data_IF_872113620540
#
_entry.id   IF_872113620540
#
_cell.length_a   1.000
_cell.length_b   1.000
_cell.length_c   1.000
_cell.angle_alpha   90.00
_cell.angle_beta   90.00
_cell.angle_gamma   90.00
#
_symmetry.space_group_name_H-M   'P 1'
#
loop_
_entity.id
_entity.type
_entity.pdbx_description
1 polymer ?
#
# COMPACT_ATOMS: atom_id res chain seq x y z
N UNK A 1 21.68 23.22 1.79
CA UNK A 1 20.69 22.05 1.02
C UNK A 1 20.04 21.12 1.82
N UNK A 2 18.87 21.07 2.26
CA UNK A 2 18.25 19.92 2.69
C UNK A 2 17.73 18.91 2.33
N UNK A 3 18.51 18.04 2.96
CA UNK A 3 18.68 16.44 2.21
C UNK A 3 17.10 16.05 2.07
N UNK A 4 17.54 15.57 0.88
CA UNK A 4 16.03 14.57 0.41
C UNK A 4 16.01 13.56 1.82
N UNK A 5 15.38 13.25 2.44
CA UNK A 5 15.21 12.49 3.43
C UNK A 5 14.48 11.67 2.41
N UNK A 6 15.23 10.97 1.92
CA UNK A 6 14.27 9.19 1.42
C UNK A 6 13.76 8.72 1.85
N UNK A 7 12.73 8.26 2.75
CA UNK A 7 11.55 7.39 3.48
C UNK A 7 12.01 5.89 3.14
N UNK A 8 13.64 5.93 3.11
CA UNK A 8 14.04 4.05 2.80
C UNK A 8 13.36 3.43 4.37
N UNK A 9 12.22 2.78 4.42
CA UNK A 9 11.78 2.12 5.30
C UNK A 9 12.68 0.68 4.61
N UNK A 10 13.04 0.53 5.83
CA UNK A 10 13.91 -0.81 5.34
C UNK A 10 12.38 -2.03 6.21
N UNK A 11 11.85 -2.54 4.74
CA UNK A 11 10.54 -3.24 4.83
C UNK A 11 11.01 -4.47 5.27
N UNK A 12 12.10 -5.01 5.76
CA UNK A 12 12.67 -6.31 5.75
C UNK A 12 12.48 -6.99 6.57
N UNK A 13 11.35 -6.70 7.97
CA UNK A 13 11.16 -7.76 8.79
C UNK A 13 9.85 -7.14 9.60
N UNK A 14 9.21 -6.50 9.36
CA UNK A 14 7.41 -6.09 9.45
C UNK A 14 6.64 -6.31 8.19
N UNK A 15 5.28 -6.80 8.45
CA UNK A 15 4.32 -6.57 7.66
C UNK A 15 3.81 -5.21 8.19
N UNK A 16 3.66 -4.00 7.30
CA UNK A 16 3.24 -2.95 7.30
C UNK A 16 1.84 -2.76 6.39
N UNK A 17 0.55 -2.63 7.42
CA UNK A 17 -0.57 -2.48 7.11
C UNK A 17 -0.73 -0.74 6.96
N UNK A 18 -1.70 -0.27 6.04
CA UNK A 18 -1.39 1.40 6.11
C UNK A 18 -3.72 1.26 6.03
N UNK A 19 -4.14 2.11 6.34
CA UNK A 19 -5.48 2.68 5.79
C UNK A 19 -5.58 2.63 4.04
N UNK A 20 -6.64 3.12 3.54
CA UNK A 20 -6.56 2.88 2.67
C UNK A 20 -6.07 4.65 2.14
N UNK A 21 -6.81 5.44 2.93
CA UNK A 21 -6.76 6.89 2.62
C UNK A 21 -5.13 7.16 3.33
N UNK A 22 -3.81 6.55 4.19
CA UNK A 22 -2.67 6.57 4.07
C UNK A 22 -2.23 6.37 2.97
N UNK A 23 -2.32 4.82 2.39
CA UNK A 23 -2.25 4.43 1.36
C UNK A 23 -2.05 5.36 0.11
N UNK A 24 -3.19 6.14 -0.32
CA UNK A 24 -3.68 6.74 -1.37
C UNK A 24 -2.59 7.78 -1.11
N UNK A 25 -2.64 8.73 0.08
CA UNK A 25 -2.25 10.05 0.14
C UNK A 25 -0.83 9.80 -0.28
N UNK A 26 0.54 8.51 -0.26
CA UNK A 26 1.95 7.95 -0.76
C UNK A 26 1.86 8.35 -1.52
N UNK A 27 0.92 7.75 -2.59
CA UNK A 27 0.95 7.33 -4.06
C UNK A 27 -0.03 8.71 -4.91
N UNK A 28 -0.01 9.44 -4.18
CA UNK A 28 -0.44 10.80 -4.73
C UNK A 28 -2.27 10.51 -5.38
N UNK A 29 -3.01 9.70 -4.72
CA UNK A 29 -4.22 9.44 -5.23
C UNK A 29 -5.36 9.53 -4.10
N UNK A 30 -4.78 10.85 -3.37
CA UNK A 30 -5.71 10.95 -1.89
C UNK A 30 -7.38 11.30 -2.81
N UNK A 31 -7.15 11.76 -3.94
CA UNK A 31 -8.41 12.22 -4.25
C UNK A 31 -9.42 11.39 -5.01
N UNK A 32 -9.22 9.91 -5.29
CA UNK A 32 -9.34 9.05 -6.22
C UNK A 32 -9.30 7.69 -5.41
N UNK A 33 -10.24 8.05 -4.01
CA UNK A 33 -10.37 6.76 -3.11
C UNK A 33 -11.03 5.96 -3.84
N UNK A 34 -12.38 6.09 -5.02
CA UNK A 34 -13.00 5.57 -5.18
C UNK A 34 -12.31 4.34 -6.86
N UNK A 35 -11.55 5.11 -6.75
CA UNK A 35 -10.24 3.78 -8.03
C UNK A 35 -9.98 3.20 -7.34
N UNK A 36 -9.10 3.34 -6.67
CA UNK A 36 -8.20 2.49 -5.38
C UNK A 36 -9.69 1.30 -4.65
N UNK A 37 -10.99 1.92 -4.38
CA UNK A 37 -11.69 0.84 -3.80
C UNK A 37 -12.04 -0.30 -5.16
N UNK A 38 -12.15 0.68 -6.17
CA UNK A 38 -12.47 -0.72 -7.78
C UNK A 38 -11.27 -1.30 -7.68
N UNK A 39 -9.97 -1.03 -7.23
CA UNK A 39 -8.59 -2.04 -7.25
C UNK A 39 -9.04 -3.63 -6.32
N UNK A 40 -9.51 -2.76 -4.46
CA UNK A 40 -9.65 -3.70 -4.00
C UNK A 40 -10.94 -4.89 -4.28
N UNK A 41 -11.67 -4.57 -4.96
CA UNK A 41 -12.79 -5.05 -5.42
C UNK A 41 -12.59 -6.44 -6.60
N UNK A 42 -11.49 -5.86 -7.26
CA UNK A 42 -11.21 -6.34 -8.43
C UNK A 42 -9.81 -7.60 -7.70
N UNK A 43 -9.16 -7.15 -6.83
CA UNK A 43 -8.28 -8.03 -6.00
C UNK A 43 -6.77 -7.77 -6.59
N UNK A 44 -6.87 -6.43 -6.97
CA UNK A 44 -5.67 -6.03 -7.67
C UNK A 44 -4.95 -5.63 -6.44
N UNK A 45 -5.49 -4.83 -5.58
CA UNK A 45 -4.88 -3.91 -3.65
C UNK A 45 -4.91 -4.81 -3.28
N UNK A 46 -3.83 -5.85 -2.81
CA UNK A 46 -4.13 -6.99 -1.84
C UNK A 46 -4.82 -6.06 -0.05
N UNK A 47 -5.79 -6.46 0.66
CA UNK A 47 -6.09 -6.04 1.38
C UNK A 47 -5.86 -7.02 2.74
N UNK A 48 -6.22 -6.79 3.81
CA UNK A 48 -6.31 -7.32 5.00
C UNK A 48 -6.80 -7.31 6.14
N UNK A 49 -8.21 -7.86 6.83
CA UNK A 49 -9.24 -7.58 7.64
C UNK A 49 -8.61 -7.68 8.85
N UNK A 50 -9.08 -6.71 9.86
CA UNK A 50 -8.52 -6.43 11.44
C UNK A 50 -9.47 -6.38 12.34
N UNK A 51 -10.46 -7.23 12.90
CA UNK A 51 -11.87 -6.92 13.34
C UNK A 51 -12.52 -6.15 12.41
N UNK A 52 -12.85 -4.76 12.45
CA UNK A 52 -13.54 -3.92 11.40
C UNK A 52 -12.79 -3.46 10.15
N UNK A 53 -12.30 -3.27 10.47
CA UNK A 53 -10.73 -2.17 9.45
C UNK A 53 -10.07 -3.59 8.44
N UNK A 54 -10.12 -2.60 7.18
CA UNK A 54 -9.92 -3.21 6.13
C UNK A 54 -8.36 -2.31 6.14
N UNK A 55 -6.74 -3.01 6.50
CA UNK A 55 -6.00 -2.68 5.45
C UNK A 55 -5.26 -2.42 4.28
N UNK A 56 -4.27 -2.28 3.93
CA UNK A 56 -3.51 -2.32 2.77
C UNK A 56 -2.38 -2.85 3.14
N UNK A 57 -2.10 -4.18 2.63
CA UNK A 57 -1.03 -5.38 3.05
C UNK A 57 -0.02 -5.16 1.99
N UNK A 58 1.24 -3.97 2.11
CA UNK A 58 1.93 -3.93 1.86
C UNK A 58 2.84 -4.50 0.90
N UNK A 59 3.40 -5.93 2.10
CA UNK A 59 4.05 -6.94 1.78
C UNK A 59 3.51 -7.18 0.96
N UNK A 60 2.45 -7.84 1.28
CA UNK A 60 1.67 -9.13 -0.31
C UNK A 60 1.73 -8.04 -1.43
N UNK A 61 1.44 -6.43 -1.79
CA UNK A 61 1.72 -5.90 -2.77
C UNK A 61 3.23 -5.66 -3.57
N UNK A 62 4.11 -5.97 -2.57
CA UNK A 62 5.81 -5.47 -2.70
C UNK A 62 6.02 -6.98 -3.57
N UNK A 63 5.76 -7.85 -3.06
CA UNK A 63 5.72 -9.00 -3.27
C UNK A 63 5.30 -9.69 -4.53
N UNK A 64 4.27 -8.84 -4.97
CA UNK A 64 3.38 -9.32 -6.49
C UNK A 64 4.15 -8.37 -7.45
N UNK A 65 4.73 -7.33 -6.83
CA UNK A 65 5.46 -6.73 -8.18
C UNK A 65 7.10 -6.99 -8.13
N UNK A 66 7.95 -7.54 -7.56
CA UNK A 66 8.95 -8.73 -7.30
C UNK A 66 8.46 -9.54 -8.65
N UNK A 67 7.90 -10.75 -8.19
CA UNK A 67 7.03 -11.34 -9.07
C UNK A 67 6.50 -10.70 -10.82
N UNK A 68 6.40 -9.87 -10.64
CA UNK A 68 5.93 -8.89 -12.29
C UNK A 68 6.95 -8.97 -12.78
N UNK A 69 7.95 -8.70 -12.76
CA UNK A 69 9.44 -8.56 -12.87
C UNK A 69 10.51 -9.50 -13.14
N UNK A 70 9.79 -10.76 -12.84
CA UNK A 70 10.50 -12.05 -13.03
C UNK A 70 9.97 -13.12 -14.85
#
# INVERSE_FOLDING_TARGET
MKGKETFSVELSEHSYYLTLERFAELIGMADQLPLLENWIDAGALPMRQFGEQRLVDLRALLERQERSEE
#
